data_IF_803310601348
#
_entry.id   IF_803310601348
#
_cell.length_a   1.000
_cell.length_b   1.000
_cell.length_c   1.000
_cell.angle_alpha   90.00
_cell.angle_beta   90.00
_cell.angle_gamma   90.00
#
_symmetry.space_group_name_H-M   'P 1'
#
loop_
_entity.id
_entity.type
_entity.pdbx_description
1 polymer ?
#
# COMPACT_ATOMS: atom_id res chain seq x y z
N UNK A 1 11.04 -8.98 -2.73
CA UNK A 1 10.81 -8.23 -4.19
C UNK A 1 10.91 -6.81 -3.69
N UNK A 2 11.32 -6.21 -4.67
CA UNK A 2 11.40 -4.33 -4.78
C UNK A 2 10.84 -3.93 -5.30
N UNK A 3 10.50 -2.72 -4.46
CA UNK A 3 9.35 -1.67 -4.77
C UNK A 3 9.01 -1.02 -5.77
N UNK A 4 10.02 -0.74 -6.84
CA UNK A 4 10.20 -0.32 -7.67
C UNK A 4 9.42 -1.28 -8.85
N UNK A 5 9.57 -2.79 -8.91
CA UNK A 5 8.68 -3.90 -9.42
C UNK A 5 7.57 -3.52 -9.17
N UNK A 6 7.06 -3.88 -7.77
CA UNK A 6 5.62 -3.37 -7.78
C UNK A 6 4.79 -2.53 -8.34
N UNK A 7 5.43 -1.01 -8.35
CA UNK A 7 5.19 0.49 -9.08
C UNK A 7 4.89 -0.25 -10.33
N UNK A 8 5.62 -0.89 -10.70
CA UNK A 8 5.89 -0.62 -12.56
C UNK A 8 4.67 -1.25 -12.80
N UNK A 9 4.55 -2.80 -12.13
CA UNK A 9 3.62 -3.54 -12.34
C UNK A 9 2.08 -3.13 -11.86
N UNK A 10 1.96 -2.31 -10.99
CA UNK A 10 0.74 -1.47 -11.03
C UNK A 10 0.25 -0.46 -11.95
N UNK A 11 1.60 0.03 -12.46
CA UNK A 11 0.85 0.84 -13.75
C UNK A 11 0.76 -0.14 -15.01
N UNK A 12 1.30 -0.90 -15.19
CA UNK A 12 0.68 -1.96 -15.99
C UNK A 12 -0.57 -2.84 -16.27
N UNK A 13 -0.96 -2.60 -14.77
CA UNK A 13 -2.10 -3.22 -15.21
C UNK A 13 -3.51 -2.16 -15.06
N UNK A 14 -4.08 -2.24 -16.05
CA UNK A 14 -5.39 -1.30 -16.57
C UNK A 14 -6.53 -0.98 -15.38
N UNK A 15 -6.36 -2.30 -14.86
CA UNK A 15 -7.89 -2.15 -13.66
C UNK A 15 -6.99 -1.18 -12.31
N UNK A 16 -5.99 -1.33 -12.36
CA UNK A 16 -5.05 -0.32 -10.91
C UNK A 16 -4.87 1.35 -11.69
N UNK A 17 -4.02 1.31 -12.83
CA UNK A 17 -3.78 2.62 -13.40
C UNK A 17 -4.77 4.03 -12.77
N UNK A 18 -6.10 3.73 -13.13
CA UNK A 18 -6.82 5.10 -12.21
C UNK A 18 -7.09 5.32 -11.07
N UNK A 19 -6.98 4.13 -9.89
CA UNK A 19 -6.83 4.16 -8.51
C UNK A 19 -5.94 3.73 -7.85
N UNK A 20 -4.87 3.75 -8.26
CA UNK A 20 -3.40 3.05 -7.73
C UNK A 20 -2.75 4.13 -7.16
N UNK A 21 -2.40 4.46 -6.33
CA UNK A 21 -0.86 5.58 -6.54
C UNK A 21 -0.02 5.48 -6.22
N UNK A 22 0.57 4.43 -5.36
CA UNK A 22 1.96 3.83 -4.99
C UNK A 22 2.27 3.10 -4.42
N UNK A 23 3.58 2.39 -4.27
CA UNK A 23 3.93 1.48 -3.33
C UNK A 23 4.92 2.46 -2.32
N UNK A 24 4.39 2.93 -0.98
CA UNK A 24 5.03 3.32 0.20
C UNK A 24 5.59 2.47 0.95
N UNK A 25 6.78 3.20 1.90
CA UNK A 25 7.29 2.23 3.13
C UNK A 25 6.28 2.76 4.53
N UNK A 26 6.65 2.18 5.32
CA UNK A 26 5.84 2.71 6.39
C UNK A 26 5.95 3.59 6.95
N UNK A 27 6.80 4.30 7.48
CA UNK A 27 7.88 5.69 7.59
C UNK A 27 7.15 6.82 6.37
N UNK A 28 6.49 6.53 5.09
CA UNK A 28 6.25 7.25 4.22
C UNK A 28 4.75 7.32 3.86
N UNK A 29 3.75 6.62 4.65
CA UNK A 29 2.17 7.19 4.69
C UNK A 29 2.00 8.01 5.13
N UNK A 30 1.26 9.01 3.91
CA UNK A 30 1.05 10.59 3.88
C UNK A 30 -0.55 10.45 4.82
N UNK A 31 -0.19 11.58 5.66
CA UNK A 31 -0.90 11.83 6.50
C UNK A 31 -1.89 12.37 6.28
N UNK A 32 -2.40 12.24 5.12
CA UNK A 32 -3.43 12.83 4.26
C UNK A 32 -3.87 12.33 3.03
N UNK A 33 -5.33 11.26 3.37
CA UNK A 33 -5.34 10.76 1.92
C UNK A 33 -6.16 11.63 0.51
N UNK A 34 -5.13 11.50 -0.11
CA UNK A 34 -5.51 11.76 -1.91
C UNK A 34 -6.78 11.28 -2.52
N UNK A 35 -6.98 11.71 -3.70
CA UNK A 35 -7.97 11.31 -4.60
C UNK A 35 -8.13 9.90 -4.73
N UNK A 36 -6.85 9.25 -4.44
CA UNK A 36 -6.62 7.80 -4.69
C UNK A 36 -7.38 6.66 -3.99
N UNK A 37 -7.68 5.23 -4.75
CA UNK A 37 -8.41 4.53 -4.17
C UNK A 37 -7.48 3.36 -3.55
N UNK A 38 -6.08 3.22 -3.53
CA UNK A 38 -5.51 2.21 -3.20
C UNK A 38 -4.32 2.51 -3.52
N UNK A 39 -3.37 1.44 -2.78
CA UNK A 39 -1.72 2.05 -2.53
C UNK A 39 -1.32 0.24 -1.95
N UNK A 40 0.42 0.10 -2.32
CA UNK A 40 0.96 -0.57 -1.38
C UNK A 40 1.62 -0.51 -0.49
N UNK A 41 1.52 -0.58 0.66
CA UNK A 41 2.70 -0.51 1.93
C UNK A 41 3.65 -1.82 2.20
N UNK A 42 5.14 -1.20 2.31
CA UNK A 42 5.91 -2.31 3.14
C UNK A 42 5.83 -1.79 4.79
N UNK A 43 5.46 -2.76 5.14
CA UNK A 43 5.73 -3.00 6.53
C UNK A 43 6.88 -2.47 7.01
N UNK A 44 8.34 -2.72 6.64
CA UNK A 44 9.42 -1.83 6.81
C UNK A 44 9.60 -0.53 6.30
N UNK A 45 10.11 0.20 7.34
CA UNK A 45 10.72 1.55 6.67
C UNK A 45 11.61 1.64 5.76
N UNK A 46 11.57 2.93 4.98
CA UNK A 46 11.89 2.93 3.79
C UNK A 46 13.76 2.75 3.17
N UNK A 47 14.70 2.61 4.51
CA UNK A 47 16.04 2.48 4.87
C UNK A 47 16.32 1.12 4.42
N UNK A 48 15.43 0.00 5.03
CA UNK A 48 15.18 -1.51 4.77
C UNK A 48 14.99 -2.31 3.39
N UNK A 49 15.28 -3.35 3.53
CA UNK A 49 15.19 -3.98 2.35
C UNK A 49 13.84 -4.23 1.73
N UNK A 50 12.82 -4.09 2.94
CA UNK A 50 11.67 -4.48 2.63
C UNK A 50 11.29 -5.69 2.64
N UNK A 51 10.89 -6.29 3.49
CA UNK A 51 10.55 -7.84 3.74
C UNK A 51 8.80 -8.60 3.35
N UNK A 52 7.78 -7.58 3.62
CA UNK A 52 6.49 -7.56 3.56
C UNK A 52 5.86 -6.39 3.40
N UNK A 53 4.63 -6.69 2.26
CA UNK A 53 3.65 -6.24 1.82
C UNK A 53 2.03 -5.92 1.81
N UNK A 54 1.45 -5.29 2.23
CA UNK A 54 0.04 -4.68 2.23
C UNK A 54 -0.64 -4.09 1.53
N UNK A 55 -1.80 -4.49 1.02
CA UNK A 55 -2.31 -4.01 -0.04
C UNK A 55 -3.83 -3.25 0.84
N UNK A 56 -3.66 -2.00 0.75
CA UNK A 56 -4.86 -0.64 0.92
C UNK A 56 -5.75 -0.83 0.19
N UNK A 57 -7.69 -0.33 0.26
CA UNK A 57 -8.00 0.34 -0.50
C UNK A 57 -9.11 0.82 -0.11
N UNK A 58 -9.77 2.24 -0.54
CA UNK A 58 -10.15 3.18 0.05
C UNK A 58 -11.91 2.62 -0.82
N UNK A 59 -12.83 2.25 0.00
CA UNK A 59 -13.99 1.93 -0.99
C UNK A 59 -14.89 3.82 -1.07
N UNK A 60 -16.01 3.57 -1.94
CA UNK A 60 -16.48 4.95 -2.09
C UNK A 60 -17.07 5.70 -0.53
N UNK A 61 -17.48 4.73 0.52
CA UNK A 61 -18.18 4.72 1.44
C UNK A 61 -17.15 5.46 2.74
N UNK A 62 -16.17 5.53 1.85
CA UNK A 62 -14.84 5.87 3.07
C UNK A 62 -14.36 4.54 3.92
N UNK A 63 -15.18 3.40 3.97
CA UNK A 63 -14.54 2.27 4.30
C UNK A 63 -12.84 1.37 3.60
N UNK A 64 -12.21 1.27 4.93
CA UNK A 64 -10.63 1.17 4.04
C UNK A 64 -10.52 -0.28 4.39
N UNK A 65 -10.31 -1.14 3.30
CA UNK A 65 -10.09 -2.58 2.79
C UNK A 65 -8.79 -2.57 2.95
N UNK A 66 -8.19 -3.63 4.23
CA UNK A 66 -6.89 -3.73 4.29
C UNK A 66 -6.49 -5.34 3.44
N UNK A 67 -5.58 -5.69 2.86
CA UNK A 67 -5.07 -7.22 2.29
C UNK A 67 -3.57 -7.66 2.76
N UNK A 68 -3.61 -8.65 3.29
CA UNK A 68 -2.37 -9.15 3.28
C UNK A 68 -2.22 -11.00 3.66
N UNK A 69 -1.26 -11.22 2.30
CA UNK A 69 -1.55 -12.36 1.90
C UNK A 69 -1.01 -13.63 3.03
N UNK A 70 -0.41 -13.09 4.21
CA UNK A 70 -0.38 -14.00 4.83
C UNK A 70 -1.35 -14.24 5.99
N UNK A 71 -2.56 -13.75 5.63
CA UNK A 71 -3.66 -13.65 6.66
C UNK A 71 -3.56 -12.57 8.38
N UNK A 72 -2.35 -11.93 8.09
CA UNK A 72 -2.09 -10.88 9.23
C UNK A 72 -3.20 -9.91 8.95
N UNK A 73 -3.44 -9.25 10.38
CA UNK A 73 -4.38 -8.19 10.37
C UNK A 73 -3.04 -6.52 10.67
N UNK A 74 -3.64 -5.57 10.41
CA UNK A 74 -2.53 -4.38 10.51
C UNK A 74 -2.04 -4.38 12.27
N UNK A 75 -1.20 -4.18 12.40
CA UNK A 75 -0.69 -4.36 13.64
C UNK A 75 -0.98 -2.74 14.14
N UNK A 76 -1.80 -3.09 15.03
CA UNK A 76 -2.28 -1.11 15.60
C UNK A 76 -1.23 -0.27 16.19
N UNK A 77 -0.31 -1.14 16.67
CA UNK A 77 0.85 -0.59 17.63
C UNK A 77 1.98 0.53 16.54
N UNK A 78 1.21 1.69 16.33
CA UNK A 78 2.09 2.79 15.67
C UNK A 78 1.71 3.79 17.14
N UNK A 79 2.76 3.56 17.74
CA UNK A 79 3.32 4.55 18.95
C UNK A 79 3.84 5.92 18.12
#
# INVERSE_FOLDING_TARGET
>A
MDSLVLNRLSLSDSRLRYGFLVVYSSDKLPKQRKRYRSFIVNTDPAHCKGRHWQAIYFRQDNHCVFFCSYGTRPQYDIE
#
